data_IF_856979665686
#
_entry.id   IF_856979665686
#
_cell.length_a   1.000
_cell.length_b   1.000
_cell.length_c   1.000
_cell.angle_alpha   90.00
_cell.angle_beta   90.00
_cell.angle_gamma   90.00
#
_symmetry.space_group_name_H-M   'P 1'
#
loop_
_entity.id
_entity.type
_entity.pdbx_description
1 polymer ?
#
# COMPACT_ATOMS: atom_id res chain seq x y z
N UNK A 1 -26.14 -11.16 19.83
CA UNK A 1 -26.92 -10.15 18.60
C UNK A 1 -26.12 -9.22 17.61
N UNK A 2 -26.27 -9.96 16.70
CA UNK A 2 -25.69 -9.02 15.27
C UNK A 2 -25.88 -7.63 15.07
N UNK A 3 -24.88 -7.03 15.17
CA UNK A 3 -25.59 -5.23 15.05
C UNK A 3 -25.54 -5.08 13.62
N UNK A 4 -26.50 -3.79 13.31
CA UNK A 4 -26.82 -3.28 11.93
C UNK A 4 -25.84 -3.25 10.84
N UNK A 5 -24.76 -3.23 11.14
CA UNK A 5 -22.94 -2.82 10.51
C UNK A 5 -22.88 -4.09 10.33
N UNK A 6 -22.75 -5.04 10.80
CA UNK A 6 -22.19 -6.82 10.93
C UNK A 6 -23.46 -7.08 9.53
N UNK A 7 -24.50 -7.14 9.24
CA UNK A 7 -25.53 -7.19 8.50
C UNK A 7 -25.95 -6.30 6.94
N UNK A 8 -25.10 -5.24 7.14
CA UNK A 8 -25.06 -4.74 5.61
C UNK A 8 -23.56 -5.46 5.42
N UNK A 9 -22.24 -5.51 6.16
CA UNK A 9 -21.38 -5.97 5.65
C UNK A 9 -20.96 -7.47 5.03
N UNK A 10 -21.92 -8.05 6.28
CA UNK A 10 -22.40 -9.51 5.35
C UNK A 10 -23.21 -9.35 3.96
N UNK A 11 -24.15 -8.72 3.75
CA UNK A 11 -24.85 -8.42 2.31
C UNK A 11 -24.05 -8.10 1.50
N UNK A 12 -22.76 -7.01 1.58
CA UNK A 12 -22.26 -6.43 0.55
C UNK A 12 -21.37 -7.45 0.31
N UNK A 13 -20.69 -8.34 1.17
CA UNK A 13 -19.64 -9.52 0.81
C UNK A 13 -20.95 -10.82 -0.04
N UNK A 14 -21.96 -10.79 0.52
CA UNK A 14 -22.67 -11.57 -0.21
C UNK A 14 -22.82 -11.18 -2.07
N UNK A 15 -23.58 -9.78 -2.53
CA UNK A 15 -23.54 -9.42 -3.32
C UNK A 15 -22.22 -9.61 -4.22
N UNK A 16 -21.00 -9.56 -3.42
CA UNK A 16 -19.97 -9.48 -3.62
C UNK A 16 -19.37 -10.56 -4.81
N UNK A 17 -19.51 -11.89 -3.87
CA UNK A 17 -19.67 -13.06 -4.28
C UNK A 17 -19.59 -13.35 -5.68
N UNK A 18 -20.41 -12.23 -6.47
CA UNK A 18 -20.82 -13.04 -7.84
C UNK A 18 -19.55 -12.35 -8.84
N UNK A 19 -18.98 -11.60 -8.45
CA UNK A 19 -18.10 -10.65 -9.31
C UNK A 19 -16.35 -11.17 -9.09
N UNK A 20 -15.87 -11.09 -7.69
CA UNK A 20 -14.66 -11.21 -7.36
C UNK A 20 -14.21 -12.41 -6.40
N UNK A 21 -13.75 -13.67 -6.91
CA UNK A 21 -14.04 -14.83 -5.63
C UNK A 21 -12.52 -15.31 -5.96
N UNK A 22 -11.88 -14.87 -6.70
CA UNK A 22 -10.08 -15.12 -6.55
C UNK A 22 -9.41 -13.87 -6.79
N UNK A 23 -8.75 -13.93 -5.86
CA UNK A 23 -7.33 -12.62 -6.00
C UNK A 23 -6.11 -13.30 -6.03
N UNK A 24 -4.86 -12.77 -7.07
CA UNK A 24 -3.87 -13.03 -7.66
C UNK A 24 -2.83 -11.52 -6.81
N UNK A 25 -2.37 -12.22 -6.02
CA UNK A 25 -1.22 -11.03 -5.34
C UNK A 25 0.00 -11.43 -5.46
N UNK A 26 0.62 -10.25 -6.63
CA UNK A 26 1.96 -10.53 -7.33
C UNK A 26 2.74 -9.39 -6.43
N UNK A 27 3.91 -10.31 -5.85
CA UNK A 27 4.82 -9.95 -4.76
C UNK A 27 4.74 -10.16 -2.96
N UNK A 28 4.62 -10.77 -2.30
CA UNK A 28 4.52 -11.44 -1.15
C UNK A 28 5.80 -10.83 0.31
N UNK A 29 6.32 -8.94 -0.82
CA UNK A 29 6.97 -8.48 0.55
C UNK A 29 6.28 -7.56 1.63
N UNK A 30 6.70 -6.46 2.23
CA UNK A 30 5.72 -5.85 3.30
C UNK A 30 4.78 -5.07 2.86
N UNK A 31 4.05 -4.81 1.73
CA UNK A 31 2.63 -4.56 1.32
C UNK A 31 1.89 -6.18 1.16
N UNK A 32 2.45 -6.86 0.16
CA UNK A 32 1.44 -8.01 -0.67
C UNK A 32 1.34 -8.85 0.59
N UNK A 33 2.29 -9.60 1.47
CA UNK A 33 1.57 -10.15 2.32
C UNK A 33 0.33 -9.87 3.38
N UNK A 34 0.17 -8.45 3.69
CA UNK A 34 -0.73 -7.63 4.21
C UNK A 34 -2.23 -7.95 3.42
N UNK A 35 -1.91 -7.68 1.99
CA UNK A 35 -2.82 -7.36 0.94
C UNK A 35 -3.26 -8.88 1.06
N UNK A 36 -2.65 -9.99 0.87
CA UNK A 36 -2.84 -11.67 0.89
C UNK A 36 -4.03 -11.58 1.87
N UNK A 37 -3.28 -11.45 3.14
CA UNK A 37 -4.32 -11.38 4.53
C UNK A 37 -5.64 -10.80 4.64
N UNK A 38 -5.83 -9.03 4.21
CA UNK A 38 -7.52 -8.45 4.46
C UNK A 38 -8.18 -9.36 3.17
N UNK A 39 -7.78 -9.71 2.01
CA UNK A 39 -8.25 -10.28 1.14
C UNK A 39 -8.74 -12.00 2.16
N UNK A 40 -8.20 -12.53 2.25
CA UNK A 40 -8.39 -13.77 2.89
C UNK A 40 -9.52 -13.52 3.99
N UNK A 41 -9.37 -12.68 4.67
CA UNK A 41 -9.95 -12.63 5.69
C UNK A 41 -11.52 -12.52 5.84
N UNK A 42 -11.59 -11.93 4.46
CA UNK A 42 -13.02 -11.62 3.86
C UNK A 42 -13.65 -12.64 3.25
N UNK A 43 -12.79 -14.23 2.97
CA UNK A 43 -13.52 -15.31 2.53
C UNK A 43 -13.01 -15.64 0.93
N UNK A 44 -12.33 -14.95 0.68
CA UNK A 44 -11.57 -14.94 -0.74
C UNK A 44 -10.59 -15.66 -0.88
N UNK A 45 -10.42 -16.25 -2.25
CA UNK A 45 -9.33 -17.19 -2.28
C UNK A 45 -8.04 -16.23 -2.69
N UNK A 46 -7.03 -16.51 -2.03
CA UNK A 46 -5.84 -15.62 -2.75
C UNK A 46 -4.71 -16.62 -3.15
N UNK A 47 -3.84 -16.25 -4.24
CA UNK A 47 -2.63 -17.05 -4.47
C UNK A 47 -1.69 -15.58 -4.35
N UNK A 48 -0.33 -16.20 -3.36
CA UNK A 48 0.41 -14.71 -3.26
C UNK A 48 1.15 -15.05 -3.61
N UNK A 49 1.93 -14.81 -4.90
CA UNK A 49 3.12 -15.14 -5.81
C UNK A 49 4.34 -13.94 -5.75
N UNK A 50 5.60 -14.92 -5.53
CA UNK A 50 7.06 -14.36 -5.72
C UNK A 50 7.59 -15.13 -6.36
N UNK A 51 8.34 -15.06 -7.38
CA UNK A 51 9.65 -15.79 -8.30
C UNK A 51 10.05 -16.92 -7.48
N UNK A 52 10.35 -16.65 -6.06
CA UNK A 52 10.83 -17.47 -5.61
C UNK A 52 9.56 -18.22 -3.99
N UNK A 53 9.98 -19.06 -4.53
CA UNK A 53 9.01 -19.89 -3.20
C UNK A 53 9.03 -19.66 -2.08
N UNK A 54 10.43 -19.70 -1.71
CA UNK A 54 10.08 -19.48 -0.06
C UNK A 54 10.28 -18.30 0.32
N UNK A 55 10.21 -17.27 -0.31
CA UNK A 55 9.89 -15.99 -0.39
C UNK A 55 8.78 -15.31 -0.33
N UNK A 56 7.78 -16.72 -1.61
CA UNK A 56 6.26 -16.21 -0.95
C UNK A 56 5.69 -17.09 0.48
N UNK A 57 6.09 -18.62 0.77
CA UNK A 57 6.06 -18.70 1.82
C UNK A 57 6.32 -17.85 3.14
N UNK A 58 7.43 -17.62 3.11
CA UNK A 58 8.21 -16.69 4.31
C UNK A 58 6.85 -15.06 4.09
N UNK A 59 6.07 -14.80 3.00
CA UNK A 59 5.26 -13.39 2.84
C UNK A 59 3.82 -14.23 4.10
N UNK A 60 3.26 -15.63 3.22
CA UNK A 60 2.24 -16.48 4.21
C UNK A 60 2.64 -16.41 5.67
N UNK A 61 3.63 -16.53 5.99
CA UNK A 61 4.19 -16.66 7.14
C UNK A 61 4.04 -15.15 8.00
N UNK A 62 4.74 -13.92 7.55
CA UNK A 62 4.32 -12.89 8.11
C UNK A 62 2.61 -12.76 8.16
N UNK A 63 1.91 -12.93 7.50
CA UNK A 63 0.15 -13.07 6.99
C UNK A 63 0.04 -13.84 8.45
N UNK A 64 0.54 -15.29 8.79
CA UNK A 64 0.29 -15.83 10.08
C UNK A 64 0.73 -15.15 11.30
N UNK A 65 1.63 -14.70 11.40
CA UNK A 65 2.15 -13.54 12.39
C UNK A 65 1.31 -12.49 12.56
N UNK A 66 0.80 -11.88 11.46
CA UNK A 66 0.23 -10.46 12.20
C UNK A 66 -1.56 -11.05 12.35
N UNK A 67 -2.09 -12.39 11.75
CA UNK A 67 -3.59 -13.26 12.27
C UNK A 67 -2.84 -13.60 13.80
N UNK A 68 -1.49 -14.45 14.29
CA UNK A 68 -1.46 -14.93 15.78
C UNK A 68 -1.79 -13.50 16.32
N UNK A 69 -1.17 -12.63 16.32
CA UNK A 69 -0.90 -11.32 16.85
C UNK A 69 -2.52 -10.28 17.23
N UNK A 70 -3.44 -10.65 15.96
CA UNK A 70 -5.26 -9.90 16.16
C UNK A 70 -5.53 -10.91 17.63
N UNK A 71 -5.10 -12.75 17.60
CA UNK A 71 -5.90 -12.75 18.41
C UNK A 71 -5.53 -13.08 19.36
N UNK A 72 -4.63 -12.98 19.53
CA UNK A 72 -3.75 -12.78 20.96
C UNK A 72 -4.13 -11.49 21.83
N UNK A 73 -4.75 -10.76 20.89
CA UNK A 73 -5.63 -9.35 21.27
C UNK A 73 -6.53 -9.10 21.46
N UNK A 74 -7.60 -10.40 21.20
CA UNK A 74 -8.95 -10.78 20.99
C UNK A 74 -9.79 -9.81 19.85
N UNK A 75 -9.12 -9.72 18.58
CA UNK A 75 -9.59 -9.01 17.81
C UNK A 75 -9.59 -10.06 16.22
N UNK A 76 -9.74 -11.27 16.83
CA UNK A 76 -10.17 -12.36 15.85
C UNK A 76 -10.11 -13.66 16.79
N UNK A 77 -11.32 -14.41 16.11
CA UNK A 77 -10.84 -15.98 17.10
C UNK A 77 -9.97 -16.94 16.14
N UNK A 78 -9.22 -18.07 16.82
CA UNK A 78 -8.61 -18.98 16.04
C UNK A 78 -9.19 -19.71 15.12
N UNK A 79 -10.22 -20.04 15.22
CA UNK A 79 -10.98 -20.46 13.92
C UNK A 79 -11.12 -19.59 12.38
N UNK A 80 -11.39 -18.41 12.83
CA UNK A 80 -11.43 -17.11 11.69
C UNK A 80 -9.61 -17.54 10.92
N UNK A 81 -8.64 -17.31 11.92
CA UNK A 81 -7.21 -17.51 11.61
C UNK A 81 -6.89 -18.14 10.97
N UNK A 82 -7.27 -19.62 11.45
CA UNK A 82 -7.13 -20.81 10.48
C UNK A 82 -7.73 -20.47 9.42
N UNK A 83 -9.44 -20.15 9.18
CA UNK A 83 -10.17 -19.79 7.88
C UNK A 83 -9.31 -18.98 6.77
N UNK A 84 -8.52 -17.87 7.34
CA UNK A 84 -8.15 -16.90 6.83
C UNK A 84 -6.69 -17.65 5.82
N UNK A 85 -5.55 -18.45 6.91
CA UNK A 85 -4.91 -19.22 5.97
C UNK A 85 -5.26 -20.05 5.30
N UNK A 86 -6.01 -20.50 5.27
CA UNK A 86 -6.21 -21.83 4.70
C UNK A 86 -6.80 -21.41 3.13
N UNK A 87 -6.78 -20.04 2.76
CA UNK A 87 -7.50 -19.49 1.63
C UNK A 87 -5.94 -18.78 1.01
N UNK A 88 -5.21 -18.56 1.72
CA UNK A 88 -3.46 -17.96 1.23
C UNK A 88 -2.87 -19.18 0.40
N UNK A 89 -2.84 -19.39 -0.94
CA UNK A 89 -2.00 -19.95 -1.33
C UNK A 89 -0.83 -19.14 -1.95
N UNK A 90 0.63 -19.77 -0.90
CA UNK A 90 2.01 -19.52 -1.71
C UNK A 90 2.47 -19.47 -2.87
N UNK A 91 2.62 -19.28 -3.94
CA UNK A 91 3.40 -19.76 -5.46
C UNK A 91 4.54 -19.07 -5.98
N UNK A 92 5.49 -20.02 -6.90
CA UNK A 92 6.35 -19.11 -7.45
C UNK A 92 5.73 -19.42 -9.09
N UNK A 93 4.79 -20.00 -9.34
CA UNK A 93 3.85 -20.25 -10.66
C UNK A 93 3.24 -18.88 -11.06
N UNK A 94 3.42 -18.29 -12.15
CA UNK A 94 2.79 -16.86 -12.35
C UNK A 94 1.68 -17.72 -13.40
N UNK A 95 1.82 -18.58 -13.98
CA UNK A 95 0.42 -19.16 -14.58
C UNK A 95 -0.94 -19.00 -13.41
N UNK A 96 -0.55 -19.28 -12.18
CA UNK A 96 -2.04 -19.37 -11.63
C UNK A 96 -2.75 -17.82 -11.33
N UNK A 97 -2.49 -16.72 -11.93
CA UNK A 97 -3.22 -15.81 -12.61
C UNK A 97 -4.40 -16.78 -13.45
N UNK A 98 -3.88 -17.07 -13.95
CA UNK A 98 -5.27 -17.82 -15.29
C UNK A 98 -6.37 -17.28 -14.49
N UNK A 99 -6.91 -17.92 -13.71
CA UNK A 99 -8.16 -18.25 -13.06
C UNK A 99 -8.46 -16.67 -11.36
N UNK A 100 -7.41 -15.71 -11.85
CA UNK A 100 -7.97 -14.97 -11.32
C UNK A 100 -9.16 -13.35 -11.88
N UNK A 101 -9.74 -13.21 -10.69
CA UNK A 101 -10.70 -12.09 -10.98
C UNK A 101 -10.25 -10.68 -10.90
N UNK A 102 -9.44 -10.70 -9.39
CA UNK A 102 -8.50 -9.85 -9.40
C UNK A 102 -6.57 -10.18 -9.42
N UNK A 103 -6.27 -8.61 -9.79
CA UNK A 103 -4.74 -9.10 -9.93
C UNK A 103 -4.27 -7.78 -9.12
N UNK A 104 -3.73 -8.11 -7.40
CA UNK A 104 -3.12 -6.67 -7.09
C UNK A 104 -1.78 -6.79 -7.40
N UNK A 105 -1.15 -6.09 -8.08
CA UNK A 105 0.28 -5.77 -7.47
C UNK A 105 1.00 -5.28 -6.64
N UNK A 106 2.21 -6.15 -5.81
CA UNK A 106 2.89 -5.17 -4.76
C UNK A 106 4.48 -5.13 -5.04
N UNK A 107 4.90 -5.53 -6.04
CA UNK A 107 6.55 -5.72 -6.68
C UNK A 107 6.80 -4.20 -6.15
N UNK A 108 8.28 -4.53 -6.25
CA UNK A 108 9.42 -3.33 -6.18
C UNK A 108 8.50 -2.04 -6.97
N UNK A 109 8.86 -0.95 -6.42
CA UNK A 109 8.27 0.95 -7.24
C UNK A 109 9.12 1.00 -7.99
N UNK A 110 9.43 -0.17 -9.67
CA UNK A 110 10.18 0.17 -10.56
C UNK A 110 9.29 0.25 -12.00
N UNK A 111 9.07 1.19 -12.68
CA UNK A 111 8.37 1.08 -13.98
C UNK A 111 8.59 -0.34 -14.69
N UNK A 112 9.65 -0.45 -15.16
CA UNK A 112 10.66 -1.31 -16.15
C UNK A 112 10.11 -2.94 -15.49
N UNK A 113 9.95 -3.11 -13.63
CA UNK A 113 9.65 -4.24 -13.66
C UNK A 113 8.25 -4.46 -13.37
N UNK A 114 8.03 -3.39 -12.96
CA UNK A 114 6.18 -3.55 -12.78
C UNK A 114 5.19 -4.19 -14.32
N UNK A 115 6.22 -2.89 -15.46
CA UNK A 115 5.81 -3.16 -16.60
C UNK A 115 6.12 -4.57 -17.63
N UNK A 116 7.42 -5.13 -17.04
CA UNK A 116 7.19 -6.42 -17.37
C UNK A 116 6.00 -7.65 -16.90
N UNK A 117 6.05 -7.37 -15.52
CA UNK A 117 5.05 -8.08 -15.03
C UNK A 117 3.16 -7.93 -15.01
N UNK A 118 3.00 -6.84 -15.25
CA UNK A 118 1.73 -6.51 -16.49
C UNK A 118 2.14 -6.71 -17.30
N UNK A 119 2.79 -7.20 -18.67
CA UNK A 119 2.42 -7.61 -19.86
C UNK A 119 2.45 -9.18 -19.70
N UNK A 120 3.02 -10.18 -19.05
CA UNK A 120 2.77 -11.19 -18.77
C UNK A 120 1.53 -11.28 -18.19
N UNK A 121 1.21 -11.22 -17.22
CA UNK A 121 -0.14 -11.44 -16.77
C UNK A 121 -1.12 -10.84 -17.62
N UNK A 122 -1.12 -10.19 -18.58
CA UNK A 122 -2.00 -9.51 -19.16
C UNK A 122 -2.03 -10.61 -20.48
N UNK A 123 -0.98 -11.64 -20.85
CA UNK A 123 -1.60 -13.18 -21.52
C UNK A 123 -1.60 -13.94 -20.70
N UNK A 124 -2.09 -13.95 -19.63
CA UNK A 124 -2.57 -14.80 -18.67
C UNK A 124 -3.81 -14.93 -17.93
N UNK A 125 -4.09 -14.17 -17.29
CA UNK A 125 -5.58 -13.68 -16.71
C UNK A 125 -6.40 -13.60 -17.32
N UNK A 126 -7.97 -14.08 -17.28
CA UNK A 126 -8.79 -14.01 -17.66
C UNK A 126 -9.23 -12.42 -18.34
N UNK A 127 -10.06 -12.10 -19.65
CA UNK A 127 -9.59 -11.01 -20.29
C UNK A 127 -10.84 -10.11 -19.58
N UNK A 128 -11.47 -10.82 -18.12
CA UNK A 128 -12.66 -10.19 -17.40
C UNK A 128 -11.79 -9.71 -15.79
N UNK A 129 -10.47 -9.97 -15.77
CA UNK A 129 -10.24 -9.47 -14.57
C UNK A 129 -9.29 -8.23 -14.15
N UNK A 130 -9.65 -8.00 -13.19
CA UNK A 130 -9.65 -6.26 -12.76
C UNK A 130 -7.81 -6.62 -12.47
N UNK A 131 -7.06 -5.50 -12.80
CA UNK A 131 -5.69 -5.25 -12.52
C UNK A 131 -5.59 -4.12 -11.60
N UNK A 132 -5.02 -4.33 -10.40
CA UNK A 132 -5.13 -3.08 -9.25
C UNK A 132 -3.28 -3.15 -8.83
N UNK A 133 -2.70 -1.74 -9.45
CA UNK A 133 -1.62 -1.52 -8.92
C UNK A 133 -1.72 -0.87 -7.80
N UNK A 134 -0.45 -1.40 -6.34
CA UNK A 134 -0.42 -0.79 -5.53
C UNK A 134 0.92 0.06 -4.97
N UNK A 135 1.42 0.97 -6.70
CA UNK A 135 1.81 2.05 -6.46
C UNK A 135 1.64 2.68 -5.88
N UNK A 136 2.81 3.68 -5.30
CA UNK A 136 2.76 4.92 -4.36
C UNK A 136 3.03 6.48 -5.02
N UNK A 137 3.47 5.86 -6.56
CA UNK A 137 4.36 7.52 -7.15
C UNK A 137 4.19 7.23 -8.44
N UNK A 138 3.94 5.93 -9.34
CA UNK A 138 3.63 5.49 -10.47
C UNK A 138 2.43 5.99 -11.11
N UNK A 139 2.80 6.62 -12.20
CA UNK A 139 1.10 7.41 -12.78
C UNK A 139 0.60 5.75 -13.21
N UNK A 140 -0.91 5.63 -12.92
CA UNK A 140 -1.58 4.15 -13.69
C UNK A 140 -1.75 4.26 -15.23
N UNK A 141 -1.87 5.70 -15.74
CA UNK A 141 -1.63 5.32 -17.30
C UNK A 141 -0.25 4.95 -17.42
N UNK A 142 0.95 5.40 -17.08
CA UNK A 142 1.73 4.89 -17.83
C UNK A 142 2.46 3.41 -16.95
N UNK A 143 1.25 2.67 -16.28
CA UNK A 143 1.36 1.41 -16.30
C UNK A 143 0.37 0.33 -16.67
N UNK A 144 -0.23 1.21 -17.29
CA UNK A 144 -1.48 0.62 -18.14
C UNK A 144 -0.85 0.52 -19.94
N UNK A 145 -0.64 1.27 -19.98
CA UNK A 145 0.22 1.26 -21.00
C UNK A 145 1.03 -0.04 -21.65
N UNK A 146 1.74 -0.94 -20.47
CA UNK A 146 1.84 -1.95 -20.66
C UNK A 146 1.06 -3.25 -20.90
N UNK A 147 -0.04 -3.23 -21.07
CA UNK A 147 -1.42 -4.53 -21.34
C UNK A 147 -2.08 -3.89 -22.88
N UNK A 148 -2.78 -4.76 -22.90
CA UNK A 148 -3.90 -4.60 -24.05
C UNK A 148 -5.05 -3.45 -24.08
N UNK A 149 -5.23 -2.89 -25.09
CA UNK A 149 -6.29 -1.35 -24.67
C UNK A 149 -7.40 -2.39 -24.30
N UNK A 150 -7.66 -3.16 -24.37
CA UNK A 150 -9.26 -3.85 -23.25
C UNK A 150 -9.08 -3.83 -22.20
N UNK A 151 -7.76 -4.34 -21.64
CA UNK A 151 -7.88 -4.57 -20.15
C UNK A 151 -7.33 -2.92 -19.64
N UNK A 152 -6.99 -1.75 -20.18
CA UNK A 152 -7.12 -0.87 -19.55
C UNK A 152 -7.96 0.03 -19.05
N UNK A 153 -9.20 -0.83 -19.47
CA UNK A 153 -10.37 -0.25 -18.75
C UNK A 153 -10.91 -1.28 -17.66
N UNK A 154 -10.15 -2.02 -17.35
CA UNK A 154 -10.01 -2.57 -16.28
C UNK A 154 -8.80 -3.00 -15.16
N UNK A 155 -7.77 -1.73 -15.43
CA UNK A 155 -6.89 -0.86 -14.59
C UNK A 155 -6.72 -0.14 -13.68
N UNK A 156 -6.56 -0.34 -12.59
CA UNK A 156 -6.63 0.88 -11.43
C UNK A 156 -5.81 1.25 -10.51
N UNK A 157 -5.20 1.98 -9.92
CA UNK A 157 -4.55 1.80 -8.94
C UNK A 157 -5.21 1.85 -7.50
N UNK A 158 -4.71 0.66 -6.67
CA UNK A 158 -5.35 0.25 -5.32
C UNK A 158 -4.31 0.31 -4.28
N UNK A 159 -4.00 1.62 -3.68
CA UNK A 159 -3.22 1.87 -2.94
C UNK A 159 -3.38 1.97 -1.65
N UNK A 160 -2.62 0.65 -0.73
CA UNK A 160 -2.88 0.16 0.44
C UNK A 160 -1.57 1.61 1.31
N UNK A 161 -2.01 1.40 2.36
CA UNK A 161 -1.39 1.85 3.57
C UNK A 161 -0.81 1.10 4.62
N UNK A 162 0.98 1.54 4.87
CA UNK A 162 1.40 0.55 5.98
C UNK A 162 1.18 0.56 7.30
N UNK A 163 0.76 -0.39 8.56
CA UNK A 163 0.55 -1.98 8.22
C UNK A 163 -0.80 -2.25 7.53
N UNK A 164 -1.08 -2.88 6.53
CA UNK A 164 -2.26 -2.76 5.48
C UNK A 164 -3.09 -3.65 6.26
N UNK A 165 -3.14 -4.30 7.51
CA UNK A 165 -3.96 -5.18 8.20
C UNK A 165 -4.72 -3.65 8.86
N UNK A 166 -3.87 -2.99 9.73
CA UNK A 166 -4.17 -1.71 10.53
C UNK A 166 -5.01 -0.54 9.60
N UNK A 167 -4.36 -0.01 8.64
CA UNK A 167 -4.76 1.02 8.28
C UNK A 167 -5.86 1.24 7.43
N UNK A 168 -6.91 2.27 7.91
CA UNK A 168 -8.58 1.49 7.93
C UNK A 168 -8.80 2.23 6.05
N UNK A 169 -7.47 3.37 5.29
CA UNK A 169 -7.39 3.69 4.12
C UNK A 169 -7.44 3.03 2.74
N UNK A 170 -7.82 2.58 1.52
CA UNK A 170 -7.05 2.70 0.40
C UNK A 170 -7.34 3.84 -0.34
N UNK A 171 -6.60 4.22 -1.21
CA UNK A 171 -6.46 5.17 -2.14
C UNK A 171 -6.89 4.60 -3.12
N UNK A 172 -8.08 4.92 -4.06
CA UNK A 172 -8.48 4.60 -5.00
C UNK A 172 -8.15 5.19 -6.41
N UNK A 173 -6.73 4.90 -7.69
CA UNK A 173 -6.43 5.91 -8.26
C UNK A 173 -7.08 5.49 -10.21
N UNK A 174 -7.95 6.34 -10.38
CA UNK A 174 -8.64 6.38 -11.78
C UNK A 174 -7.37 6.69 -12.88
N UNK A 175 -7.06 5.69 -13.19
CA UNK A 175 -6.34 5.98 -14.69
C UNK A 175 -6.88 6.69 -15.37
N UNK A 176 -6.62 6.97 -16.91
CA UNK A 176 -7.08 7.81 -18.07
C UNK A 176 -8.20 6.85 -18.87
N UNK A 177 -8.22 5.58 -19.08
CA UNK A 177 -8.64 4.81 -19.41
C UNK A 177 -9.61 3.95 -18.34
N UNK A 178 -9.57 3.97 -17.45
CA UNK A 178 -10.10 3.11 -16.34
C UNK A 178 -11.82 3.81 -16.11
N UNK A 179 -12.32 2.20 -16.49
CA UNK A 179 -13.95 2.82 -16.54
C UNK A 179 -14.39 2.78 -15.11
N UNK A 180 -15.77 3.54 -14.85
CA UNK A 180 -16.45 3.81 -13.62
C UNK A 180 -17.27 2.26 -13.36
N UNK A 181 -17.03 1.20 -13.67
CA UNK A 181 -17.82 0.30 -13.10
C UNK A 181 -16.28 -0.64 -12.39
N UNK A 182 -14.65 -0.60 -12.89
CA UNK A 182 -13.99 -0.94 -12.76
C UNK A 182 -13.90 -0.27 -11.11
N UNK A 183 -14.02 1.40 -11.05
CA UNK A 183 -13.60 2.04 -9.94
C UNK A 183 -14.61 1.57 -8.92
N UNK A 184 -16.16 1.58 -9.09
CA UNK A 184 -17.36 0.68 -8.78
C UNK A 184 -17.03 -0.73 -8.10
N UNK A 185 -16.80 -1.85 -8.75
CA UNK A 185 -16.46 -2.97 -7.84
C UNK A 185 -15.27 -2.51 -7.01
N UNK A 186 -14.10 -2.00 -7.33
CA UNK A 186 -12.85 -2.42 -6.60
C UNK A 186 -13.36 -1.22 -5.38
N UNK A 187 -14.19 -0.30 -5.70
CA UNK A 187 -14.52 0.58 -3.87
C UNK A 187 -15.78 -0.46 -3.16
N UNK A 188 -16.57 -1.14 -3.80
CA UNK A 188 -17.42 -1.98 -3.14
C UNK A 188 -16.27 -3.04 -2.47
N UNK A 189 -15.28 -3.76 -3.23
CA UNK A 189 -14.28 -4.80 -2.46
C UNK A 189 -13.50 -3.67 -1.69
N UNK A 190 -13.30 -2.91 -1.81
CA UNK A 190 -12.88 -1.82 -0.86
C UNK A 190 -13.33 -1.64 0.40
N UNK A 191 -14.48 -1.30 0.26
CA UNK A 191 -15.56 -1.37 1.46
C UNK A 191 -15.84 -2.90 2.24
N UNK A 192 -15.54 -3.89 1.36
CA UNK A 192 -15.71 -5.20 1.81
C UNK A 192 -14.54 -5.35 3.16
N UNK A 193 -13.59 -5.20 2.26
CA UNK A 193 -11.91 -5.04 3.56
C UNK A 193 -12.58 -4.18 4.72
N UNK A 194 -13.31 -3.65 5.26
CA UNK A 194 -13.85 -2.82 6.31
C UNK A 194 -12.54 -1.13 5.99
N UNK A 195 -12.31 -0.97 4.47
CA UNK A 195 -11.46 -0.20 4.48
C UNK A 195 -12.28 1.50 3.97
N UNK A 196 -11.88 2.25 4.69
CA UNK A 196 -12.19 4.17 4.08
C UNK A 196 -11.93 3.95 2.67
N UNK A 197 -12.71 4.75 1.56
CA UNK A 197 -12.13 4.88 0.70
C UNK A 197 -11.94 5.60 -0.47
N UNK A 198 -11.31 6.77 -0.73
CA UNK A 198 -10.82 7.98 -1.68
C UNK A 198 -10.86 7.65 -2.65
N UNK A 199 -11.17 8.50 -3.77
CA UNK A 199 -10.45 8.60 -5.36
C UNK A 199 -10.18 9.45 -5.56
N UNK A 200 -8.62 9.21 -6.44
CA UNK A 200 -7.67 10.07 -7.02
C UNK A 200 -7.98 10.03 -8.06
N UNK A 201 -7.57 11.33 -8.43
CA UNK A 201 -7.29 11.38 -10.02
C UNK A 201 -5.53 10.68 -10.36
N UNK A 202 -5.22 10.35 -11.43
CA UNK A 202 -3.68 10.09 -11.70
C UNK A 202 -2.94 11.39 -11.72
N UNK A 203 -2.25 11.94 -10.88
CA UNK A 203 -1.22 12.68 -10.60
C UNK A 203 -0.44 12.24 -9.76
N UNK A 204 0.90 12.80 -9.75
CA UNK A 204 2.24 12.72 -9.46
C UNK A 204 1.47 12.57 -7.64
N UNK A 205 1.55 11.96 -6.81
CA UNK A 205 1.76 11.63 -5.29
C UNK A 205 -0.06 11.16 -4.93
N UNK A 206 -1.03 11.23 -5.74
CA UNK A 206 -2.09 11.47 -5.44
C UNK A 206 -2.55 11.80 -4.72
N UNK A 207 -3.63 11.90 -3.79
CA UNK A 207 -4.04 13.09 -2.15
C UNK A 207 -3.51 12.92 -1.58
N UNK A 208 -2.75 11.42 -0.89
CA UNK A 208 -2.43 11.73 0.22
C UNK A 208 -0.77 12.19 0.33
N UNK A 209 0.00 11.31 -0.74
CA UNK A 209 1.17 12.32 -1.04
C UNK A 209 1.94 13.42 -1.32
N UNK A 210 0.54 13.89 -2.12
CA UNK A 210 0.72 15.19 -2.53
C UNK A 210 0.46 16.27 -1.37
N UNK A 211 -0.11 15.65 -0.71
CA UNK A 211 -0.50 16.65 0.54
C UNK A 211 0.53 16.43 1.78
N UNK A 212 0.63 15.07 1.83
CA UNK A 212 2.29 14.84 3.41
C UNK A 212 3.25 15.41 3.07
N UNK A 213 3.75 15.37 1.65
CA UNK A 213 4.91 15.41 1.29
C UNK A 213 5.57 16.83 1.65
N UNK A 214 4.83 17.84 0.58
CA UNK A 214 5.11 19.42 1.21
C UNK A 214 4.74 19.62 2.87
N UNK A 215 3.83 19.29 3.74
CA UNK A 215 3.83 19.38 5.10
C UNK A 215 5.15 18.64 5.79
N UNK A 216 6.02 17.53 5.23
CA UNK A 216 6.71 17.41 5.97
C UNK A 216 8.00 18.02 5.44
N UNK A 217 8.34 18.17 4.40
CA UNK A 217 9.27 19.57 3.37
C UNK A 217 9.29 20.77 4.65
N UNK A 218 7.88 21.03 4.63
CA UNK A 218 8.45 22.31 5.39
C UNK A 218 8.40 22.27 6.72
N UNK A 219 8.26 20.94 7.64
CA UNK A 219 8.63 20.55 8.93
C UNK A 219 10.42 20.42 8.73
N UNK A 220 10.81 20.06 7.79
CA UNK A 220 11.91 19.99 7.51
C UNK A 220 12.84 21.31 7.04
N UNK A 221 12.37 22.10 6.32
CA UNK A 221 12.91 23.45 6.19
C UNK A 221 12.83 24.19 7.03
N UNK A 222 11.87 24.28 8.24
CA UNK A 222 11.87 24.45 9.20
C UNK A 222 12.71 24.72 10.15
N UNK A 223 13.20 23.13 10.50
CA UNK A 223 14.53 22.22 11.21
C UNK A 223 15.43 23.11 10.51
N UNK A 224 16.02 22.91 9.03
CA UNK A 224 17.13 23.28 8.43
C UNK A 224 17.55 24.86 8.44
N UNK A 225 16.65 25.86 8.70
CA UNK A 225 16.46 26.89 8.77
C UNK A 225 16.73 27.11 10.37
N UNK A 226 17.18 26.39 11.47
CA UNK A 226 17.18 26.76 13.02
C UNK A 226 15.68 27.38 13.60
N UNK A 227 14.66 27.42 13.21
CA UNK A 227 13.22 27.86 13.61
C UNK A 227 13.20 27.25 15.13
N UNK A 228 13.51 26.06 15.47
CA UNK A 228 13.19 25.12 16.50
C UNK A 228 14.20 23.74 16.45
N UNK A 229 13.89 22.84 17.40
CA UNK A 229 14.95 21.60 17.23
C UNK A 229 13.68 20.68 16.78
N UNK A 230 14.32 19.28 16.43
CA UNK A 230 13.49 18.80 16.15
C UNK A 230 11.90 18.50 16.99
N UNK A 231 12.32 18.31 18.42
CA UNK A 231 11.27 18.27 19.36
C UNK A 231 10.27 19.02 19.41
N UNK A 232 10.88 20.90 19.54
CA UNK A 232 10.01 21.98 19.28
C UNK A 232 8.95 21.59 18.16
N UNK A 233 9.45 21.47 16.77
CA UNK A 233 9.03 21.16 15.76
C UNK A 233 7.67 20.47 15.76
N UNK A 234 8.04 19.25 15.91
CA UNK A 234 7.36 17.79 16.56
C UNK A 234 6.06 18.33 17.50
N UNK A 235 6.42 18.84 18.77
CA UNK A 235 5.57 19.31 19.54
C UNK A 235 4.54 20.16 19.20
N UNK A 236 5.17 20.97 18.41
CA UNK A 236 4.18 22.50 18.00
C UNK A 236 2.96 21.73 17.04
N UNK A 237 3.54 20.63 16.18
CA UNK A 237 2.55 20.10 15.58
C UNK A 237 1.68 19.24 16.38
N UNK A 238 2.12 18.06 17.14
CA UNK A 238 1.44 17.28 17.83
C UNK A 238 0.17 18.26 18.81
N UNK A 239 0.89 19.41 19.55
CA UNK A 239 0.25 20.21 20.29
C UNK A 239 -0.52 21.14 19.82
N UNK A 240 -0.33 21.97 18.65
CA UNK A 240 -0.64 23.08 17.97
C UNK A 240 -1.59 22.92 17.22
N UNK A 241 -1.74 21.97 16.11
CA UNK A 241 -2.10 21.42 15.31
C UNK A 241 -2.81 19.85 15.38
N UNK A 242 -2.99 19.67 16.44
CA UNK A 242 -3.68 18.28 16.99
C UNK A 242 -3.36 17.08 16.33
N UNK A 243 -2.23 16.91 15.47
CA UNK A 243 -1.55 15.77 14.87
C UNK A 243 -1.22 14.49 15.89
N UNK A 244 -1.64 13.34 15.17
CA UNK A 244 -1.35 12.19 16.30
C UNK A 244 0.35 12.16 16.45
N UNK A 245 0.96 12.36 15.17
CA UNK A 245 2.64 12.24 15.25
C UNK A 245 3.11 13.37 14.43
N UNK A 246 4.33 13.84 15.49
CA UNK A 246 4.86 15.03 15.49
C UNK A 246 5.64 14.98 13.56
N UNK A 247 5.59 15.83 12.68
CA UNK A 247 6.10 15.65 11.12
C UNK A 247 7.70 14.97 10.96
N UNK A 248 8.22 15.37 11.83
CA UNK A 248 9.96 14.64 11.72
C UNK A 248 9.84 13.28 12.11
N UNK A 249 9.15 12.95 13.28
CA UNK A 249 9.04 11.48 13.75
C UNK A 249 8.63 10.75 12.79
N UNK A 250 7.33 11.54 12.49
CA UNK A 250 6.48 10.65 10.88
C UNK A 250 7.45 10.74 9.60
N UNK A 251 8.23 11.21 9.68
CA UNK A 251 9.03 11.30 8.25
C UNK A 251 10.24 10.51 8.30
N UNK A 252 10.86 9.91 9.94
CA UNK A 252 11.18 8.90 10.31
C UNK A 252 10.83 7.66 10.57
N UNK A 253 9.61 7.53 10.87
CA UNK A 253 8.89 6.38 10.78
C UNK A 253 8.98 5.68 9.32
N UNK A 254 8.43 6.97 8.09
CA UNK A 254 8.18 6.18 6.69
C UNK A 254 9.27 5.76 6.36
N UNK A 255 10.77 6.20 6.75
CA UNK A 255 11.89 6.24 5.85
C UNK A 255 11.92 7.54 5.26
N UNK A 256 13.66 8.14 6.00
CA UNK A 256 13.71 9.14 4.82
C UNK A 256 13.82 9.34 3.35
N UNK A 257 14.37 8.01 3.01
CA UNK A 257 15.13 7.36 1.91
C UNK A 257 13.36 7.54 1.15
N UNK A 258 12.40 6.81 1.96
CA UNK A 258 11.52 6.73 1.00
C UNK A 258 10.62 8.28 0.50
N UNK A 259 10.79 9.39 1.43
CA UNK A 259 10.23 10.39 1.70
C UNK A 259 10.95 11.34 0.81
N UNK A 260 12.16 11.06 0.50
CA UNK A 260 12.69 11.93 -0.68
C UNK A 260 12.62 11.04 -2.15
N UNK A 261 12.44 9.74 -2.48
CA UNK A 261 11.92 9.33 -3.51
C UNK A 261 10.78 9.86 -3.80
N UNK A 262 9.42 9.85 -3.05
CA UNK A 262 8.53 10.59 -2.77
C UNK A 262 7.95 11.72 -3.58
N UNK A 263 8.89 12.66 -2.75
CA UNK A 263 9.50 14.47 -2.83
C UNK A 263 10.41 14.09 -4.47
N UNK A 264 11.15 13.60 -4.93
CA UNK A 264 11.46 14.28 -6.08
C UNK A 264 10.67 13.46 -7.20
N UNK A 265 9.71 12.30 -7.34
CA UNK A 265 8.69 12.18 -8.20
C UNK A 265 7.95 13.30 -8.12
N UNK A 266 7.21 14.04 -6.76
CA UNK A 266 6.33 15.44 -6.90
C UNK A 266 7.10 16.19 -8.07
N UNK A 267 8.74 16.78 -7.06
CA UNK A 267 9.09 17.85 -7.97
C UNK A 267 9.43 17.80 -9.45
N UNK A 268 9.42 16.53 -9.99
CA UNK A 268 9.82 16.04 -11.35
C UNK A 268 8.34 15.84 -12.05
N UNK A 269 7.06 15.79 -11.29
CA UNK A 269 6.17 15.71 -12.07
C UNK A 269 5.19 17.06 -12.00
N UNK A 270 5.58 17.98 -11.34
CA UNK A 270 5.04 19.08 -10.39
C UNK A 270 5.38 20.34 -10.83
N UNK A 271 4.77 21.43 -10.39
CA UNK A 271 5.42 22.67 -10.94
C UNK A 271 5.54 23.07 -9.36
N UNK A 272 6.65 23.97 -9.08
CA UNK A 272 6.72 24.94 -7.75
C UNK A 272 7.98 23.74 -6.93
N UNK A 273 8.77 25.03 -6.02
CA UNK A 273 9.63 24.94 -5.33
C UNK A 273 9.19 24.01 -4.13
N UNK A 274 8.23 23.98 -3.84
CA UNK A 274 7.86 23.20 -2.40
C UNK A 274 8.08 21.95 -2.59
N UNK A 275 7.86 21.37 -3.70
CA UNK A 275 8.06 20.06 -3.80
C UNK A 275 9.73 19.95 -3.51
N UNK A 276 10.83 20.56 -3.73
CA UNK A 276 11.66 20.21 -4.01
C UNK A 276 12.04 19.54 -2.62
N UNK A 277 12.94 18.44 -2.68
CA UNK A 277 13.20 17.98 -1.42
C UNK A 277 14.42 19.09 -0.52
N UNK A 278 14.40 19.17 0.87
CA UNK A 278 15.06 20.03 1.41
C UNK A 278 16.62 19.53 1.79
N UNK A 279 17.56 20.27 1.61
CA UNK A 279 18.83 19.84 1.96
C UNK A 279 19.18 18.91 3.17
N UNK A 280 18.26 18.87 4.11
CA UNK A 280 18.64 18.34 5.14
C UNK A 280 18.45 16.83 4.94
N UNK A 281 16.95 16.28 4.15
CA UNK A 281 16.68 15.25 3.89
C UNK A 281 17.80 14.65 3.35
N UNK A 282 18.41 14.90 2.12
CA UNK A 282 19.56 14.80 1.48
C UNK A 282 20.93 14.33 2.05
N UNK A 283 20.92 14.92 3.01
CA UNK A 283 22.05 15.02 4.03
C UNK A 283 21.78 13.94 5.00
N UNK A 284 20.54 13.65 5.52
CA UNK A 284 20.31 12.58 6.29
C UNK A 284 20.59 10.98 5.18
N UNK A 285 20.22 11.18 4.28
CA UNK A 285 19.58 9.85 3.54
C UNK A 285 21.22 9.53 3.12
N UNK A 286 22.05 10.32 2.75
CA UNK A 286 23.19 10.08 2.10
C UNK A 286 24.43 9.69 3.24
N UNK A 287 23.62 10.03 4.60
CA UNK A 287 24.75 9.58 5.42
C UNK A 287 24.14 8.12 6.18
N UNK A 288 23.04 7.70 5.76
CA UNK A 288 22.43 6.48 6.18
C UNK A 288 21.99 6.07 6.92
N UNK A 289 21.20 7.79 7.66
CA UNK A 289 20.21 7.93 8.77
C UNK A 289 18.75 8.34 8.13
N UNK A 290 18.53 7.33 7.94
CA UNK A 290 16.99 6.54 7.34
C UNK A 290 16.06 6.51 8.22
N UNK A 291 16.04 7.44 9.64
CA UNK A 291 15.00 7.48 10.46
C UNK A 291 14.85 6.36 11.22
N UNK A 292 13.60 5.56 12.18
CA UNK A 292 13.48 4.45 12.86
C UNK A 292 13.92 2.93 12.47
N UNK A 293 14.38 2.64 10.90
CA UNK A 293 14.35 1.15 10.40
C UNK A 293 16.25 1.65 10.69
N UNK A 294 16.88 2.54 10.87
CA UNK A 294 18.41 2.43 11.27
C UNK A 294 19.13 3.12 12.60
N UNK A 295 17.56 3.41 13.47
CA UNK A 295 17.96 3.84 14.14
C UNK A 295 18.15 5.31 14.69
N UNK A 296 18.41 5.51 13.23
CA UNK A 296 18.95 7.28 13.37
C UNK A 296 18.03 7.91 12.37
N UNK A 297 17.85 9.11 12.54
CA UNK A 297 17.08 10.00 11.22
C UNK A 297 17.34 11.90 11.98
N UNK A 298 15.93 12.25 11.99
CA UNK A 298 15.96 14.03 12.28
C UNK A 298 15.84 13.30 14.30
N UNK A 299 15.47 12.11 14.78
CA UNK A 299 15.73 11.84 16.39
C UNK A 299 16.40 10.36 15.98
N UNK A 300 17.06 10.13 17.33
CA UNK A 300 17.63 9.08 17.62
C UNK A 300 16.63 7.90 18.05
N UNK A 301 17.08 6.43 17.87
CA UNK A 301 15.97 5.67 18.03
C UNK A 301 16.95 4.37 18.75
N UNK A 302 16.24 3.37 19.08
CA UNK A 302 16.92 2.13 19.73
C UNK A 302 17.35 1.51 18.49
N UNK A 303 18.31 1.26 18.45
CA UNK A 303 18.51 0.24 17.08
C UNK A 303 17.53 -1.44 17.10
N UNK A 304 16.73 -1.15 15.74
CA UNK A 304 16.02 -2.37 15.82
C UNK A 304 16.75 -3.38 15.99
N UNK A 305 16.81 -4.59 17.01
CA UNK A 305 17.54 -6.22 17.18
C UNK A 305 17.52 -6.39 15.72
N UNK A 306 19.09 -6.22 15.15
CA UNK A 306 19.13 -6.93 13.85
C UNK A 306 18.55 -8.57 14.36
N UNK A 307 17.59 -9.92 13.78
CA UNK A 307 17.49 -11.16 13.73
C UNK A 307 18.61 -11.59 13.41
N UNK A 308 18.83 -11.97 14.27
CA UNK A 308 19.88 -13.21 14.57
C UNK A 308 19.82 -14.23 13.45
#
# INVERSE_FOLDING_TARGET
>A
MWTGADRTRQRTIDAMASTIERVFVAGAGLMGHGIAQVHGAIGLQVVLYEPDLARAEAGRDRAAANLERAVAKGRMTEEDRGATLARIEPTADLGRAADADLVVEAVFEDVAIKSTLWRELDGIAPPAAIFASNTSSIGIHRLSEAVGKPRRERFIGMHFFSPVPLMPLIELIRGRDTSDETVATIRELSGALGKQVIVSADRPGFIVNRILMPFLGEAMRAYEEGLGTADDIDTGARVGLNHPMGPLELADFIGLDVCLGIMRVLDDGLDGDHFRPPKVLIQLVSAGHLGQKTGQGFHTYPRPDRPT
#
